data_IF_067556211742
#
_entry.id   IF_067556211742
#
_cell.length_a   1.000
_cell.length_b   1.000
_cell.length_c   1.000
_cell.angle_alpha   90.00
_cell.angle_beta   90.00
_cell.angle_gamma   90.00
#
_symmetry.space_group_name_H-M   'P 1'
#
loop_
_entity.id
_entity.type
_entity.pdbx_description
1 polymer ?
#
# COMPACT_ATOMS: atom_id res chain seq x y z
N UNK A 1 8.26 -4.47 8.59
CA UNK A 1 7.17 -5.57 8.80
C UNK A 1 6.40 -5.46 7.38
N UNK A 2 5.61 -6.26 6.93
CA UNK A 2 4.61 -6.20 5.85
C UNK A 2 3.64 -5.66 6.47
N UNK A 3 2.56 -4.76 5.93
CA UNK A 3 1.34 -4.11 5.90
C UNK A 3 0.45 -4.61 4.93
N UNK A 4 -0.87 -4.87 5.25
CA UNK A 4 -2.31 -5.12 4.43
C UNK A 4 -2.92 -3.75 4.41
N UNK A 5 -3.15 -3.21 3.75
CA UNK A 5 -4.17 -2.54 4.10
C UNK A 5 -5.36 -2.26 2.62
N UNK A 6 -6.46 -1.47 3.96
CA UNK A 6 -7.83 -1.43 3.35
C UNK A 6 -8.27 -0.24 4.03
N UNK A 7 -9.56 0.37 2.85
CA UNK A 7 -9.98 1.48 2.75
C UNK A 7 -11.59 1.17 2.97
N UNK A 8 -12.16 1.61 3.74
CA UNK A 8 -13.44 1.61 4.08
C UNK A 8 -14.24 2.78 3.71
N UNK A 9 -15.16 2.62 2.64
CA UNK A 9 -15.85 3.93 2.32
C UNK A 9 -17.40 3.46 2.90
N UNK A 10 -18.11 4.71 3.27
CA UNK A 10 -19.67 5.17 3.43
C UNK A 10 -20.39 5.90 2.10
N UNK A 11 -21.41 5.39 2.01
CA UNK A 11 -22.35 5.97 1.49
C UNK A 11 -23.53 6.31 1.52
N UNK A 12 -23.86 7.53 2.28
CA UNK A 12 -24.72 8.18 3.09
C UNK A 12 -26.30 8.14 2.23
N UNK A 13 -25.73 8.10 0.70
CA UNK A 13 -26.90 8.27 -0.16
C UNK A 13 -27.86 6.70 -0.67
N UNK A 14 -27.26 5.96 -0.48
CA UNK A 14 -27.30 4.95 -0.53
C UNK A 14 -28.77 3.95 -0.80
N UNK A 15 -29.62 4.16 0.57
CA UNK A 15 -31.18 4.00 0.47
C UNK A 15 -31.43 4.72 -0.85
N UNK A 16 -31.36 6.17 -0.83
CA UNK A 16 -32.17 6.92 -1.53
C UNK A 16 -31.91 6.98 -3.05
N UNK A 17 -30.96 6.09 -3.17
CA UNK A 17 -30.39 6.44 -4.87
C UNK A 17 -30.90 4.50 -4.96
N UNK A 18 -31.13 3.39 -4.43
CA UNK A 18 -31.50 2.99 -4.45
C UNK A 18 -33.31 2.86 -4.67
N UNK A 19 -33.93 3.90 -4.05
CA UNK A 19 -34.98 4.15 -4.02
C UNK A 19 -35.74 4.90 -5.36
N UNK A 20 -34.48 5.63 -5.83
CA UNK A 20 -34.81 6.40 -7.11
C UNK A 20 -34.68 5.35 -8.09
N UNK A 21 -33.64 4.19 -8.13
CA UNK A 21 -33.75 3.18 -9.28
C UNK A 21 -34.81 2.17 -8.78
N UNK A 22 -35.29 1.70 -7.75
CA UNK A 22 -36.93 1.20 -7.87
C UNK A 22 -37.84 2.26 -8.67
N UNK A 23 -38.12 3.58 -8.35
CA UNK A 23 -39.26 4.04 -8.47
C UNK A 23 -39.24 5.00 -10.27
N UNK A 24 -37.93 5.42 -10.63
CA UNK A 24 -37.49 5.61 -11.86
C UNK A 24 -37.55 4.55 -12.78
N UNK A 25 -36.66 3.27 -12.96
CA UNK A 25 -36.38 2.59 -13.66
C UNK A 25 -37.31 1.01 -13.68
N UNK A 26 -38.14 0.92 -12.27
CA UNK A 26 -38.21 -0.69 -11.96
C UNK A 26 -37.48 -1.53 -11.59
N UNK A 27 -36.40 -1.33 -11.26
CA UNK A 27 -35.17 -2.45 -11.00
C UNK A 27 -35.82 -3.03 -9.83
N UNK A 28 -34.96 -4.48 -9.64
CA UNK A 28 -34.98 -5.10 -8.89
C UNK A 28 -33.62 -5.04 -7.96
N UNK A 29 -33.62 -6.51 -6.86
CA UNK A 29 -32.61 -5.78 -6.25
C UNK A 29 -31.34 -6.35 -6.68
N UNK A 30 -31.18 -7.40 -7.51
CA UNK A 30 -30.30 -7.56 -8.10
C UNK A 30 -29.83 -6.35 -9.57
N UNK A 31 -30.60 -6.15 -10.16
CA UNK A 31 -30.14 -4.86 -10.71
C UNK A 31 -29.51 -3.80 -10.06
N UNK A 32 -30.41 -3.39 -8.75
CA UNK A 32 -29.44 -2.37 -8.03
C UNK A 32 -28.23 -2.45 -7.39
N UNK A 33 -28.15 -3.51 -6.71
CA UNK A 33 -27.15 -4.65 -6.74
C UNK A 33 -25.29 -4.38 -7.55
N UNK A 34 -25.91 -4.14 -9.02
CA UNK A 34 -24.88 -4.78 -9.98
C UNK A 34 -25.08 -2.84 -10.24
N UNK A 35 -26.04 -1.97 -10.35
CA UNK A 35 -25.91 -0.49 -10.84
C UNK A 35 -24.83 0.52 -9.22
N UNK A 36 -25.86 -0.29 -8.07
CA UNK A 36 -24.55 0.62 -6.53
C UNK A 36 -23.94 -0.74 -5.84
N UNK A 37 -22.96 -0.61 -6.40
CA UNK A 37 -22.28 -1.85 -6.55
C UNK A 37 -20.44 -1.55 -5.59
N UNK A 38 -19.75 -1.98 -5.35
CA UNK A 38 -18.66 -1.36 -4.38
C UNK A 38 -17.61 -0.47 -5.35
N UNK A 39 -17.54 -0.70 -6.62
CA UNK A 39 -17.13 0.16 -6.98
C UNK A 39 -17.54 1.47 -6.94
N UNK A 40 -19.09 1.36 -7.64
CA UNK A 40 -20.12 2.84 -7.44
C UNK A 40 -19.82 3.60 -5.89
N UNK A 41 -19.98 2.99 -4.75
CA UNK A 41 -19.59 3.12 -3.30
C UNK A 41 -18.17 3.34 -3.58
N UNK A 42 -17.09 3.12 -3.64
CA UNK A 42 -15.72 3.64 -3.74
C UNK A 42 -15.68 5.10 -4.77
N UNK A 43 -16.22 5.10 -5.44
CA UNK A 43 -15.92 6.58 -6.15
C UNK A 43 -16.88 7.39 -5.43
N UNK A 44 -18.05 7.36 -5.02
CA UNK A 44 -19.16 8.43 -4.98
C UNK A 44 -18.98 8.65 -3.11
N UNK A 45 -18.70 7.53 -2.22
CA UNK A 45 -18.64 7.65 -1.32
C UNK A 45 -17.65 8.34 -0.17
N UNK A 46 -17.47 8.48 1.02
CA UNK A 46 -16.47 9.13 1.44
C UNK A 46 -15.68 8.05 2.29
N UNK A 47 -14.26 8.14 2.13
CA UNK A 47 -13.31 7.19 2.77
C UNK A 47 -13.43 7.56 4.04
N UNK A 48 -14.32 6.81 5.14
CA UNK A 48 -14.69 6.99 6.88
C UNK A 48 -13.53 6.15 7.18
N UNK A 49 -12.99 4.92 7.43
CA UNK A 49 -11.84 4.49 7.78
C UNK A 49 -10.36 3.98 6.81
N UNK A 50 -9.45 3.94 7.53
CA UNK A 50 -8.31 3.29 7.32
C UNK A 50 -8.19 1.97 8.00
N UNK A 51 -7.68 1.30 7.49
CA UNK A 51 -7.52 -0.27 8.17
C UNK A 51 -5.52 -0.58 7.75
N UNK A 52 -5.14 -0.76 8.93
CA UNK A 52 -3.33 -1.52 8.41
C UNK A 52 -3.27 -3.01 9.47
N UNK A 53 -3.33 -4.15 8.75
CA UNK A 53 -3.35 -5.05 9.20
C UNK A 53 -1.61 -5.58 8.96
N UNK A 54 -0.84 -6.23 10.02
CA UNK A 54 0.66 -6.59 9.70
C UNK A 54 0.21 -8.11 9.68
N UNK A 55 0.50 -8.55 8.63
CA UNK A 55 0.45 -9.70 8.56
C UNK A 55 1.33 -10.65 8.96
N UNK A 56 2.50 -10.29 9.41
CA UNK A 56 3.59 -11.08 10.39
C UNK A 56 2.47 -11.27 12.01
N UNK A 57 2.28 -10.29 12.85
CA UNK A 57 1.79 -10.50 14.06
C UNK A 57 -0.21 -10.45 13.80
N UNK A 58 -0.80 -10.47 12.91
CA UNK A 58 -1.87 -9.80 13.44
C UNK A 58 -2.29 -8.80 13.70
N UNK A 59 -1.88 -8.46 14.43
CA UNK A 59 -2.35 -6.77 14.43
C UNK A 59 -2.87 -5.92 13.73
N UNK A 60 -4.04 -5.36 14.21
CA UNK A 60 -4.93 -4.45 13.29
C UNK A 60 -4.87 -2.89 13.59
N UNK A 61 -4.87 -1.84 13.35
CA UNK A 61 -4.96 -0.73 13.35
C UNK A 61 -5.56 0.34 12.60
N UNK A 62 -6.57 1.03 13.27
CA UNK A 62 -7.87 2.19 12.35
C UNK A 62 -7.48 2.89 13.00
N UNK A 63 -7.67 4.19 11.87
CA UNK A 63 -7.71 5.54 11.67
C UNK A 63 -9.04 5.63 10.95
N UNK A 64 -10.24 6.19 11.95
CA UNK A 64 -11.63 6.35 11.46
C UNK A 64 -11.26 7.91 11.39
N UNK A 65 -12.24 8.29 10.47
CA UNK A 65 -12.84 9.65 10.28
C UNK A 65 -13.75 10.44 11.07
N UNK A 66 -13.54 11.48 11.83
CA UNK A 66 -13.74 11.89 12.98
C UNK A 66 -15.00 12.81 12.41
N UNK A 67 -16.31 12.77 13.15
CA UNK A 67 -17.20 13.85 12.66
C UNK A 67 -16.41 15.41 13.04
N UNK A 68 -16.62 16.46 12.30
CA UNK A 68 -16.36 17.49 12.60
C UNK A 68 -15.24 17.64 12.53
N UNK A 69 -14.11 16.58 12.26
CA UNK A 69 -13.05 17.37 11.71
C UNK A 69 -12.61 18.05 10.60
N UNK A 70 -11.85 18.52 10.06
CA UNK A 70 -11.30 19.39 8.88
C UNK A 70 -11.90 18.76 7.55
N UNK A 71 -11.46 17.51 7.46
CA UNK A 71 -11.80 16.18 6.56
C UNK A 71 -13.32 15.52 6.29
N UNK A 72 -14.21 15.67 7.49
CA UNK A 72 -15.66 15.59 7.38
C UNK A 72 -16.66 16.72 6.70
N UNK A 73 -16.96 15.81 6.09
CA UNK A 73 -18.17 17.00 5.66
C UNK A 73 -19.46 17.26 5.95
N UNK A 74 -19.78 18.53 5.86
CA UNK A 74 -20.68 18.92 6.99
C UNK A 74 -22.04 17.62 7.65
N UNK A 75 -22.54 16.87 6.34
CA UNK A 75 -23.62 15.65 6.41
C UNK A 75 -22.94 13.95 7.79
N UNK A 76 -21.80 14.35 7.75
CA UNK A 76 -20.99 12.97 8.58
C UNK A 76 -20.93 13.74 9.82
N UNK A 77 -22.00 13.05 10.85
CA UNK A 77 -22.45 12.92 11.70
C UNK A 77 -22.12 11.98 12.67
N UNK A 78 -21.94 12.12 14.00
CA UNK A 78 -21.80 10.98 15.03
C UNK A 78 -22.82 10.04 15.33
N UNK A 79 -24.08 9.99 14.62
CA UNK A 79 -25.16 9.09 14.10
C UNK A 79 -24.18 7.92 12.72
N UNK A 80 -23.95 8.70 11.89
CA UNK A 80 -23.13 8.26 10.79
C UNK A 80 -21.32 6.99 11.57
N UNK A 81 -21.16 7.85 11.56
CA UNK A 81 -19.48 7.41 12.08
C UNK A 81 -20.36 6.14 13.39
N UNK A 82 -21.04 6.14 14.04
CA UNK A 82 -21.37 4.81 14.72
C UNK A 82 -21.94 3.67 14.14
N UNK A 83 -22.38 3.97 12.59
CA UNK A 83 -22.89 2.86 11.65
C UNK A 83 -21.46 2.27 11.19
N UNK A 84 -20.30 3.15 11.06
CA UNK A 84 -19.05 2.91 10.77
C UNK A 84 -18.31 1.79 11.61
N UNK A 85 -18.49 2.41 13.06
CA UNK A 85 -18.46 1.18 14.12
C UNK A 85 -18.98 0.20 14.07
N UNK A 86 -20.13 0.27 14.10
CA UNK A 86 -21.12 -0.85 13.68
C UNK A 86 -20.46 -2.23 12.97
N UNK A 87 -20.29 -1.04 11.38
CA UNK A 87 -19.84 -2.13 10.51
C UNK A 87 -18.85 -2.85 10.77
N UNK A 88 -17.44 -2.23 11.06
CA UNK A 88 -16.05 -2.61 11.32
C UNK A 88 -15.93 -3.73 12.54
N UNK A 89 -17.07 -3.58 13.53
CA UNK A 89 -17.23 -4.69 13.98
C UNK A 89 -17.45 -6.42 13.17
N UNK A 90 -18.26 -6.01 12.29
CA UNK A 90 -18.61 -7.03 11.18
C UNK A 90 -17.71 -7.76 10.31
N UNK A 91 -16.67 -6.36 9.59
CA UNK A 91 -15.74 -6.57 8.86
C UNK A 91 -14.50 -7.08 9.82
N UNK A 92 -13.81 -6.69 11.10
CA UNK A 92 -13.03 -7.57 11.82
C UNK A 92 -12.91 -9.10 12.04
N UNK A 93 -13.30 -10.04 11.85
CA UNK A 93 -13.37 -11.03 12.25
C UNK A 93 -12.20 -11.75 12.87
N UNK A 94 -11.85 -11.82 14.18
CA UNK A 94 -11.17 -12.78 15.42
C UNK A 94 -11.98 -14.21 14.71
N UNK A 95 -10.48 -14.92 14.65
CA UNK A 95 -10.43 -16.52 14.66
C UNK A 95 -10.04 -16.96 16.00
N UNK A 96 -9.98 -18.80 15.91
CA UNK A 96 -9.70 -19.11 17.13
C UNK A 96 -8.24 -19.22 17.62
N UNK A 97 -7.38 -19.18 16.43
CA UNK A 97 -5.93 -19.17 16.11
C UNK A 97 -5.42 -17.53 17.06
N UNK A 98 -6.59 -16.99 17.35
CA UNK A 98 -5.85 -15.50 18.03
C UNK A 98 -5.61 -14.48 16.12
N UNK A 99 -5.89 -15.21 15.49
CA UNK A 99 -5.50 -13.87 14.03
C UNK A 99 -6.69 -12.84 13.70
N UNK A 100 -7.09 -12.07 12.89
CA UNK A 100 -8.04 -11.28 12.52
C UNK A 100 -8.10 -11.48 10.61
N UNK A 101 -9.12 -11.87 10.59
CA UNK A 101 -9.48 -11.79 9.01
C UNK A 101 -10.73 -10.38 8.96
N UNK A 102 -10.33 -9.87 7.94
CA UNK A 102 -10.71 -8.80 7.15
C UNK A 102 -11.78 -9.73 5.84
N UNK A 103 -12.93 -8.96 6.53
CA UNK A 103 -14.31 -9.88 5.63
C UNK A 103 -14.41 -8.18 4.55
N UNK A 104 -15.63 -8.83 3.90
CA UNK A 104 -16.37 -7.46 2.89
C UNK A 104 -17.35 -7.02 3.66
N UNK A 105 -17.76 -5.92 3.58
CA UNK A 105 -18.96 -5.25 4.02
C UNK A 105 -20.12 -6.19 4.32
N UNK A 106 -21.05 -5.92 5.17
CA UNK A 106 -22.40 -6.79 5.27
C UNK A 106 -23.42 -5.30 4.54
N UNK A 107 -23.22 -4.47 5.08
CA UNK A 107 -24.14 -3.69 4.45
C UNK A 107 -23.90 -2.47 3.43
N UNK A 108 -24.66 -2.87 2.25
CA UNK A 108 -24.40 -2.46 1.03
C UNK A 108 -24.13 -0.86 0.76
N UNK A 109 -23.86 -0.23 1.88
CA UNK A 109 -24.00 1.24 1.86
C UNK A 109 -22.45 1.47 2.28
N UNK A 110 -21.87 0.21 2.45
CA UNK A 110 -20.47 0.09 2.78
C UNK A 110 -19.82 -0.51 1.36
N UNK A 111 -18.52 0.01 0.87
CA UNK A 111 -17.60 -0.61 0.11
C UNK A 111 -16.30 -1.16 0.74
N UNK A 112 -15.81 -1.56 0.62
CA UNK A 112 -13.86 -2.37 1.54
C UNK A 112 -13.04 -2.40 0.18
N UNK A 113 -12.01 -1.35 0.23
CA UNK A 113 -11.36 -1.10 -1.20
C UNK A 113 -10.21 -1.90 -0.63
N UNK A 114 -9.46 -2.69 -0.64
CA UNK A 114 -8.62 -3.18 -0.42
C UNK A 114 -6.67 -2.74 -1.16
N UNK A 115 -6.50 -2.11 -0.38
CA UNK A 115 -4.90 -1.69 -0.90
C UNK A 115 -3.78 -3.13 -1.45
N UNK A 116 -2.55 -2.08 -1.79
CA UNK A 116 -1.60 -3.20 -1.99
C UNK A 116 -0.60 -3.06 -0.56
N UNK A 117 -0.31 -4.35 -0.59
CA UNK A 117 0.98 -4.76 0.69
C UNK A 117 2.35 -4.10 0.75
N UNK A 118 2.38 -3.43 1.67
CA UNK A 118 4.25 -2.41 1.67
C UNK A 118 5.09 -2.51 3.10
N UNK A 119 6.00 -2.14 2.94
CA UNK A 119 6.73 -2.56 3.85
C UNK A 119 6.89 -1.18 4.75
N UNK A 120 6.84 -1.13 6.26
CA UNK A 120 7.21 -0.06 6.86
C UNK A 120 7.62 -0.67 8.22
N UNK A 121 8.56 0.52 9.09
CA UNK A 121 9.31 0.49 10.58
C UNK A 121 8.32 -0.67 11.20
N UNK A 122 7.34 0.27 11.71
CA UNK A 122 6.14 -0.16 12.12
C UNK A 122 4.52 0.08 11.75
N UNK A 123 3.49 -0.39 12.69
CA UNK A 123 2.19 0.16 12.98
C UNK A 123 1.89 1.35 12.49
N UNK A 124 2.60 2.57 13.39
CA UNK A 124 2.14 3.86 13.27
C UNK A 124 2.63 4.47 11.48
N UNK A 125 3.85 4.34 11.50
CA UNK A 125 4.25 5.00 9.81
C UNK A 125 3.64 4.49 9.00
N UNK A 126 3.12 2.94 9.29
CA UNK A 126 2.08 2.73 7.97
C UNK A 126 1.01 3.15 7.61
N UNK A 127 0.23 3.05 9.28
CA UNK A 127 -1.17 4.33 9.63
C UNK A 127 -0.83 5.62 8.97
N UNK A 128 -0.09 6.15 9.40
CA UNK A 128 0.61 7.66 8.99
C UNK A 128 0.39 7.95 7.52
N UNK A 129 1.23 6.61 6.73
CA UNK A 129 1.48 6.63 5.75
C UNK A 129 -0.05 6.90 4.41
N UNK A 130 -0.75 6.31 4.92
CA UNK A 130 -2.27 5.89 4.23
C UNK A 130 -2.95 7.01 4.58
N UNK A 131 -3.20 7.54 5.67
CA UNK A 131 -4.38 9.15 6.49
C UNK A 131 -3.92 10.12 5.45
N UNK A 132 -2.37 10.46 5.31
CA UNK A 132 -2.06 11.62 4.45
C UNK A 132 -2.96 11.72 3.20
N UNK A 133 -3.48 13.00 3.34
CA UNK A 133 -4.14 13.81 2.21
C UNK A 133 -3.24 14.42 2.03
N UNK A 134 -2.07 14.40 0.86
CA UNK A 134 -1.28 15.11 0.45
C UNK A 134 -1.72 16.56 -0.91
N UNK A 135 -1.53 17.69 -0.32
CA UNK A 135 -1.61 18.86 -1.37
C UNK A 135 0.21 19.16 -1.18
N UNK A 136 1.22 19.22 -0.08
CA UNK A 136 2.31 19.68 -0.08
C UNK A 136 3.59 18.07 0.06
N UNK A 137 3.14 17.07 1.21
CA UNK A 137 4.13 16.24 1.63
C UNK A 137 3.50 15.22 1.94
N UNK A 138 4.14 14.20 2.11
CA UNK A 138 3.79 12.26 1.94
C UNK A 138 4.72 11.49 2.63
N UNK A 139 4.32 10.30 3.63
CA UNK A 139 5.18 9.44 4.06
C UNK A 139 5.18 8.41 2.87
N UNK A 140 6.17 8.40 2.64
CA UNK A 140 6.51 6.98 1.38
C UNK A 140 7.17 6.09 2.08
N UNK A 141 7.01 4.89 1.77
CA UNK A 141 7.68 3.58 1.87
C UNK A 141 8.58 3.71 1.23
N UNK A 142 9.77 3.34 1.71
CA UNK A 142 11.22 3.19 1.09
C UNK A 142 11.58 1.07 0.72
N UNK A 143 12.32 0.54 -0.05
CA UNK A 143 12.95 -0.25 -0.08
C UNK A 143 14.20 -0.67 -1.35
N UNK A 144 15.25 -1.53 -0.58
CA UNK A 144 16.14 -1.43 -2.08
C UNK A 144 15.87 -2.98 -2.43
N UNK A 145 16.69 -3.49 -3.57
CA UNK A 145 17.18 -4.56 -3.97
C UNK A 145 18.68 -4.82 -4.49
N UNK A 146 18.83 -5.77 -2.74
CA UNK A 146 20.08 -5.81 -3.46
C UNK A 146 20.80 -7.23 -4.07
N UNK A 147 21.78 -7.27 -4.58
CA UNK A 147 22.62 -8.01 -5.28
C UNK A 147 23.37 -8.84 -4.69
N UNK A 148 23.51 -10.10 -4.64
CA UNK A 148 24.43 -10.79 -3.81
C UNK A 148 24.82 -11.72 -5.61
N UNK A 149 26.74 -11.48 -5.79
CA UNK A 149 27.34 -11.69 -6.76
C UNK A 149 27.64 -13.62 -6.56
N UNK A 150 27.72 -13.78 -5.99
CA UNK A 150 28.15 -15.14 -5.31
C UNK A 150 26.81 -15.52 -3.92
N UNK A 151 25.88 -16.32 -4.24
CA UNK A 151 24.99 -17.22 -3.22
C UNK A 151 25.93 -18.09 -1.98
N UNK A 152 27.16 -17.91 -2.13
CA UNK A 152 27.89 -18.61 -0.97
C UNK A 152 28.45 -17.49 -0.46
N UNK A 153 28.53 -16.16 -1.00
CA UNK A 153 29.27 -14.76 -0.28
C UNK A 153 28.25 -14.44 0.29
N UNK A 154 28.44 -13.67 1.73
CA UNK A 154 27.57 -13.07 2.73
C UNK A 154 27.86 -11.32 1.69
N UNK A 155 28.54 -11.31 1.10
CA UNK A 155 28.65 -9.72 0.66
C UNK A 155 27.23 -9.21 -0.55
N UNK A 156 26.63 -8.57 0.21
CA UNK A 156 25.73 -7.96 -0.99
C UNK A 156 25.93 -6.39 -1.35
N UNK A 157 24.76 -5.90 -1.94
CA UNK A 157 25.14 -4.64 -2.10
C UNK A 157 23.64 -3.80 -2.89
N UNK A 158 22.87 -2.29 -2.39
CA UNK A 158 21.99 -2.18 -3.10
C UNK A 158 21.92 -2.15 -4.83
N UNK A 159 21.21 -2.36 -5.78
CA UNK A 159 21.38 -2.41 -7.00
C UNK A 159 19.86 -1.82 -7.18
N UNK A 160 19.05 -1.51 -6.64
CA UNK A 160 17.90 -0.57 -6.91
C UNK A 160 17.22 -0.16 -5.66
N UNK A 161 16.76 1.14 -6.05
CA UNK A 161 15.77 1.44 -4.08
C UNK A 161 14.26 2.22 -5.24
N UNK A 162 13.40 1.62 -4.75
CA UNK A 162 12.46 1.98 -5.05
C UNK A 162 11.52 3.01 -3.67
N UNK A 163 10.74 3.87 -4.28
CA UNK A 163 9.64 4.61 -3.21
C UNK A 163 7.95 4.01 -3.68
N UNK A 164 7.49 3.79 -2.92
CA UNK A 164 5.80 2.95 -2.58
C UNK A 164 4.91 4.46 -2.05
N UNK A 165 4.12 4.64 -2.93
CA UNK A 165 2.99 5.71 -2.36
C UNK A 165 1.56 4.70 -1.76
N UNK A 166 1.39 4.51 -0.48
CA UNK A 166 0.85 3.82 -0.15
C UNK A 166 -0.57 3.81 -0.26
N UNK A 167 -0.75 5.20 -0.77
CA UNK A 167 -1.82 5.71 -0.86
C UNK A 167 -2.86 5.89 -2.07
N UNK A 168 -1.78 5.89 -3.92
CA UNK A 168 -2.17 5.55 -4.82
C UNK A 168 -1.92 4.50 -5.61
N UNK A 169 -1.11 3.23 -4.71
CA UNK A 169 -0.42 2.35 -4.83
C UNK A 169 0.08 2.58 -5.72
N UNK A 170 1.02 3.48 -6.24
CA UNK A 170 2.15 3.63 -7.04
C UNK A 170 3.55 3.27 -6.53
N UNK A 171 4.49 2.31 -7.53
CA UNK A 171 5.95 2.61 -6.99
C UNK A 171 6.72 3.33 -8.33
N UNK A 172 7.71 3.54 -7.65
CA UNK A 172 8.23 4.33 -8.45
C UNK A 172 10.12 3.53 -8.11
N UNK A 173 11.00 3.56 -9.33
CA UNK A 173 12.56 2.67 -9.19
C UNK A 173 13.44 3.49 -9.66
N UNK A 174 14.42 3.30 -8.70
CA UNK A 174 15.69 4.29 -9.57
C UNK A 174 17.11 2.52 -9.37
N UNK A 175 17.48 2.54 -10.62
CA UNK A 175 18.65 1.62 -10.65
C UNK A 175 19.99 1.80 -10.77
N UNK A 176 20.61 1.33 -9.94
CA UNK A 176 21.81 1.99 -9.53
C UNK A 176 23.05 0.79 -10.50
N UNK A 177 22.97 0.89 -12.01
CA UNK A 177 23.66 -0.12 -12.71
C UNK A 177 25.37 0.53 -13.25
N UNK A 178 24.96 2.18 -13.27
CA UNK A 178 26.51 1.89 -14.36
C UNK A 178 27.47 2.64 -13.14
N UNK A 179 26.78 3.72 -12.05
CA UNK A 179 27.70 4.40 -11.30
C UNK A 179 26.80 3.61 -9.72
N UNK A 180 27.31 2.88 -9.60
CA UNK A 180 26.63 1.98 -8.26
C UNK A 180 27.58 2.55 -7.07
N UNK A 181 27.56 2.74 -6.13
CA UNK A 181 28.97 3.85 -4.83
C UNK A 181 29.05 2.66 -4.18
N UNK A 182 27.83 1.57 -3.90
CA UNK A 182 27.76 0.57 -3.12
C UNK A 182 28.30 -0.59 -3.45
N UNK A 183 28.66 -0.66 -5.15
CA UNK A 183 29.28 -1.85 -5.83
C UNK A 183 30.56 -2.10 -5.02
N UNK A 184 31.14 -3.39 -5.32
CA UNK A 184 32.74 -3.72 -4.99
C UNK A 184 33.14 -3.45 -6.27
N UNK A 185 34.45 -3.05 -6.36
CA UNK A 185 35.34 -2.72 -7.66
C UNK A 185 35.08 -4.17 -8.81
N UNK A 186 34.92 -5.57 -8.03
CA UNK A 186 34.39 -6.72 -8.72
C UNK A 186 33.39 -6.69 -9.94
N UNK A 187 32.43 -5.75 -9.46
CA UNK A 187 30.63 -5.88 -9.89
C UNK A 187 31.48 -5.44 -11.39
N UNK A 188 31.11 -6.65 -12.55
CA UNK A 188 31.71 -6.70 -13.25
C UNK A 188 30.57 -5.92 -14.89
N UNK A 189 30.99 -5.88 -15.93
CA UNK A 189 29.52 -5.91 -17.22
C UNK A 189 28.78 -7.17 -17.11
N UNK A 190 28.87 -8.58 -16.89
CA UNK A 190 28.56 -9.92 -16.99
C UNK A 190 26.64 -9.42 -16.07
N UNK A 191 27.66 -9.44 -14.73
CA UNK A 191 26.86 -8.71 -13.59
C UNK A 191 26.18 -8.28 -13.61
N UNK A 192 26.12 -6.52 -14.24
CA UNK A 192 25.38 -5.84 -14.49
C UNK A 192 24.54 -6.08 -15.42
N UNK A 193 24.39 -6.86 -16.78
CA UNK A 193 23.54 -7.34 -17.69
C UNK A 193 22.48 -8.05 -16.41
N UNK A 194 22.89 -9.12 -15.68
CA UNK A 194 22.16 -9.94 -15.02
C UNK A 194 21.10 -8.58 -14.39
N UNK A 195 21.57 -7.93 -13.46
CA UNK A 195 21.11 -6.95 -12.37
C UNK A 195 19.85 -6.47 -13.33
N UNK A 196 20.51 -5.97 -14.30
CA UNK A 196 19.65 -5.27 -15.35
C UNK A 196 18.35 -5.88 -15.64
N UNK A 197 18.85 -6.95 -16.56
CA UNK A 197 17.77 -7.92 -16.76
C UNK A 197 16.73 -7.96 -15.90
N UNK A 198 17.40 -8.86 -14.76
CA UNK A 198 16.37 -8.89 -13.48
C UNK A 198 15.51 -7.71 -12.71
N UNK A 199 15.63 -6.50 -12.31
CA UNK A 199 14.96 -5.16 -11.89
C UNK A 199 14.28 -4.71 -13.54
N UNK A 200 14.70 -5.13 -14.17
CA UNK A 200 13.43 -5.05 -15.46
C UNK A 200 12.41 -5.78 -15.71
N UNK A 201 12.60 -6.98 -15.17
CA UNK A 201 11.34 -8.10 -15.18
C UNK A 201 10.64 -7.65 -14.03
N UNK A 202 11.45 -7.42 -12.81
CA UNK A 202 10.13 -7.17 -11.76
C UNK A 202 9.47 -5.52 -12.18
N UNK A 203 9.97 -4.77 -12.58
CA UNK A 203 9.29 -3.62 -12.64
C UNK A 203 8.06 -3.90 -13.81
N UNK A 204 8.72 -4.93 -14.72
CA UNK A 204 7.26 -5.33 -15.98
C UNK A 204 6.30 -5.84 -14.97
N UNK A 205 6.54 -6.49 -14.35
CA UNK A 205 5.45 -8.07 -13.41
C UNK A 205 4.84 -7.06 -12.35
N UNK A 206 5.40 -5.41 -12.01
CA UNK A 206 4.29 -4.95 -11.26
C UNK A 206 3.71 -3.85 -12.02
N UNK A 207 4.16 -3.47 -13.19
CA UNK A 207 2.96 -2.85 -14.06
C UNK A 207 2.10 -3.63 -14.68
N UNK A 208 2.46 -4.76 -15.21
CA UNK A 208 1.21 -5.91 -15.12
C UNK A 208 0.23 -6.24 -14.21
N UNK A 209 0.59 -6.29 -12.87
CA UNK A 209 0.13 -6.38 -11.82
C UNK A 209 -1.05 -4.98 -11.89
N UNK A 210 -0.31 -4.10 -12.11
CA UNK A 210 -1.34 -2.81 -11.21
C UNK A 210 -2.10 -2.41 -12.59
N UNK A 211 -2.33 -3.06 -13.64
CA UNK A 211 -2.51 -2.67 -15.05
C UNK A 211 -3.90 -3.88 -14.83
N UNK A 212 -3.80 -5.32 -14.10
CA UNK A 212 -5.00 -6.59 -14.03
C UNK A 212 -5.69 -6.09 -12.50
N UNK A 213 -5.37 -5.52 -11.81
CA UNK A 213 -5.58 -5.27 -10.10
C UNK A 213 -5.06 -6.55 -9.37
N UNK A 214 -4.07 -7.45 -10.07
CA UNK A 214 -3.53 -8.39 -9.45
C UNK A 214 -2.69 -7.93 -8.10
N UNK A 215 -2.93 -8.35 -6.87
CA UNK A 215 -2.25 -8.54 -5.77
C UNK A 215 -1.03 -9.30 -6.19
N UNK A 216 -0.14 -8.71 -6.28
CA UNK A 216 1.48 -9.42 -6.95
C UNK A 216 2.37 -8.53 -6.10
N UNK A 217 2.74 -9.11 -4.65
CA UNK A 217 4.10 -8.96 -4.73
C UNK A 217 5.51 -8.74 -5.17
N UNK A 218 6.23 -8.01 -5.53
CA UNK A 218 7.51 -8.17 -6.40
C UNK A 218 8.14 -8.28 -6.12
N UNK A 219 8.10 -9.02 -4.66
CA UNK A 219 8.92 -9.16 -3.90
C UNK A 219 8.68 -10.78 -3.97
N UNK A 220 7.99 -11.69 -3.91
CA UNK A 220 7.18 -12.21 -4.36
C UNK A 220 8.17 -13.49 -5.65
N UNK A 221 9.56 -14.40 -5.33
CA UNK A 221 10.37 -14.73 -6.51
C UNK A 221 11.62 -13.67 -6.62
N UNK A 222 12.62 -12.59 -6.33
CA UNK A 222 13.52 -12.30 -6.37
C UNK A 222 14.82 -13.61 -7.37
N UNK A 223 14.57 -14.52 -6.67
CA UNK A 223 16.04 -15.74 -7.22
C UNK A 223 17.00 -15.75 -6.08
N UNK A 224 17.85 -16.53 -5.82
CA UNK A 224 18.57 -16.82 -4.67
C UNK A 224 19.94 -15.69 -4.71
N UNK A 225 20.10 -14.99 -5.55
CA UNK A 225 20.89 -13.74 -6.07
C UNK A 225 20.47 -12.13 -5.55
N UNK A 226 19.09 -12.18 -4.83
CA UNK A 226 18.67 -10.89 -4.66
C UNK A 226 17.91 -10.97 -3.54
N UNK A 227 18.05 -9.98 -2.80
CA UNK A 227 17.01 -10.22 -1.87
C UNK A 227 16.02 -8.19 -1.69
N UNK A 228 15.34 -7.92 -0.94
CA UNK A 228 14.49 -7.27 -0.95
C UNK A 228 15.10 -6.70 0.68
N UNK A 229 15.62 -5.56 1.10
CA UNK A 229 16.17 -4.82 2.57
C UNK A 229 14.51 -3.76 2.60
N UNK A 230 13.97 -3.82 3.47
CA UNK A 230 13.06 -2.54 4.15
C UNK A 230 13.64 -1.45 4.51
N UNK A 231 14.21 -0.16 4.06
CA UNK A 231 14.49 1.15 4.29
C UNK A 231 13.54 2.14 5.47
N UNK A 232 14.01 2.99 6.02
CA UNK A 232 12.86 3.55 6.62
C UNK A 232 11.96 4.39 5.59
N UNK A 233 10.66 4.67 6.37
CA UNK A 233 10.03 5.48 5.63
C UNK A 233 10.27 7.55 5.48
N UNK A 234 9.90 7.57 4.17
CA UNK A 234 10.48 9.12 4.14
C UNK A 234 9.40 10.25 3.48
N UNK A 235 9.45 11.17 4.69
CA UNK A 235 8.41 12.77 4.37
C UNK A 235 8.79 13.31 3.13
N UNK A 236 8.06 13.21 1.77
CA UNK A 236 8.46 13.71 0.84
C UNK A 236 7.82 14.07 -0.14
N UNK A 237 7.83 15.04 -0.74
CA UNK A 237 6.46 15.66 -2.11
C UNK A 237 6.33 14.75 -3.04
N UNK A 238 6.92 13.59 -3.58
CA UNK A 238 6.46 12.75 -4.32
C UNK A 238 7.44 11.40 -4.49
N UNK A 239 7.32 10.21 -5.38
CA UNK A 239 8.38 8.96 -4.91
C UNK A 239 9.52 9.19 -5.52
N UNK A 240 9.75 10.26 -6.06
CA UNK A 240 11.20 10.69 -6.91
C UNK A 240 12.32 11.26 -5.47
N UNK A 241 11.56 12.28 -4.77
CA UNK A 241 12.06 13.13 -3.66
C UNK A 241 12.43 11.74 -2.35
N UNK A 242 11.23 10.56 -2.26
CA UNK A 242 11.71 10.01 -1.47
C UNK A 242 13.02 9.11 -1.84
N UNK A 243 13.09 8.76 -3.18
CA UNK A 243 13.99 8.10 -3.40
C UNK A 243 15.44 8.93 -3.56
N UNK A 244 15.59 9.82 -3.64
CA UNK A 244 16.57 10.74 -3.08
C UNK A 244 17.34 10.69 -1.73
N UNK A 245 15.90 10.97 -1.01
CA UNK A 245 16.16 10.85 0.59
C UNK A 245 16.70 9.39 0.78
N UNK A 246 16.22 8.30 0.54
CA UNK A 246 16.49 7.03 0.57
C UNK A 246 18.18 6.90 0.17
N UNK A 247 18.34 7.08 -0.92
CA UNK A 247 19.55 7.26 -1.44
C UNK A 247 20.46 8.17 -0.67
N UNK A 248 20.63 8.83 -0.05
CA UNK A 248 21.51 9.63 1.26
C UNK A 248 21.62 8.94 2.44
N UNK A 249 20.96 8.33 2.87
CA UNK A 249 20.71 7.52 3.84
C UNK A 249 21.26 6.34 3.92
N UNK A 250 21.21 5.44 2.44
CA UNK A 250 22.10 4.30 1.91
C UNK A 250 23.63 4.65 2.37
N UNK A 251 23.87 5.96 1.54
CA UNK A 251 25.26 6.55 1.50
C UNK A 251 25.69 6.48 2.86
N UNK A 252 24.96 7.20 3.98
CA UNK A 252 25.32 7.33 5.30
C UNK A 252 25.49 6.04 5.73
N UNK A 253 24.91 4.71 5.70
CA UNK A 253 24.45 3.72 6.88
C UNK A 253 25.42 3.09 5.79
N UNK A 254 26.07 2.70 4.81
CA UNK A 254 27.32 1.86 4.03
C UNK A 254 28.71 2.72 4.41
N UNK A 255 29.06 4.40 4.43
CA UNK A 255 29.85 4.64 4.76
C UNK A 255 30.55 4.30 6.45
N UNK A 256 29.70 3.84 7.38
CA UNK A 256 29.26 3.70 8.42
C UNK A 256 29.70 2.30 8.88
N UNK A 257 29.31 1.43 7.93
CA UNK A 257 29.99 0.09 7.57
C UNK A 257 31.01 -0.25 7.53
N UNK A 258 31.69 0.31 7.10
CA UNK A 258 33.28 0.20 5.79
C UNK A 258 34.10 0.94 6.66
N UNK A 259 33.87 1.67 7.52
CA UNK A 259 34.77 2.29 8.90
C UNK A 259 34.72 1.53 9.93
#
# INVERSE_FOLDING_TARGET
MTFATYELYYLDTYDQEAADLIDDFDYDEDEIAYELDSDYVIDNGLRVCVIVHDLDTHEVELAMLQPGSPQAPGWYTGEDAANVVAELGRILVALDDKTVKITEPQDPAFALKRGAAFQAEDMSTATLAMVQDSQDNALYTTFCIEFRPNVNADLTFPVAVFAFDPRVGRLSGHMLIDDNPFAPPSFNRAQKKIVAHRINEILESIHAAMREERMISPFKNLGPQFRSEGLPSFEAVDTHHAIDQALEYLEGWWAERAS
#
